data_IF_727909924444
#
_entry.id   IF_727909924444
#
_cell.length_a   1.000
_cell.length_b   1.000
_cell.length_c   1.000
_cell.angle_alpha   90.00
_cell.angle_beta   90.00
_cell.angle_gamma   90.00
#
_symmetry.space_group_name_H-M   'P 1'
#
loop_
_entity.id
_entity.type
_entity.pdbx_description
1 polymer ?
#
# COMPACT_ATOMS: atom_id res chain seq x y z
N UNK A 1 -5.41 29.21 -6.55
CA UNK A 1 -5.92 28.25 -5.51
C UNK A 1 -6.89 27.99 -6.23
N UNK A 2 -6.96 26.78 -6.77
CA UNK A 2 -8.56 25.81 -6.97
C UNK A 2 -8.20 25.09 -5.79
N UNK A 3 -10.02 24.93 -5.34
CA UNK A 3 -10.16 23.57 -4.07
C UNK A 3 -9.90 22.16 -5.20
N UNK A 4 -9.36 21.66 -4.19
CA UNK A 4 -8.83 20.23 -4.31
C UNK A 4 -10.46 19.46 -4.94
N UNK A 5 -11.01 19.20 -6.05
CA UNK A 5 -12.23 18.29 -6.45
C UNK A 5 -11.31 17.22 -6.13
N UNK A 6 -12.04 16.85 -5.28
CA UNK A 6 -12.72 15.30 -4.44
C UNK A 6 -12.92 14.17 -6.20
N UNK A 7 -12.05 13.92 -6.62
CA UNK A 7 -12.15 12.91 -7.79
C UNK A 7 -13.22 11.58 -7.07
N UNK A 8 -14.77 11.52 -6.81
CA UNK A 8 -15.35 10.64 -6.94
C UNK A 8 -15.57 9.96 -8.04
N UNK A 9 -14.83 8.44 -7.95
CA UNK A 9 -14.77 7.76 -8.56
C UNK A 9 -15.82 7.12 -8.87
N UNK A 10 -17.44 6.88 -9.16
CA UNK A 10 -18.55 6.69 -9.59
C UNK A 10 -18.15 5.29 -9.93
N UNK A 11 -18.45 4.01 -9.62
CA UNK A 11 -19.08 2.77 -9.73
C UNK A 11 -20.24 2.34 -10.15
N UNK A 12 -20.98 2.44 -11.23
CA UNK A 12 -21.89 2.10 -11.59
C UNK A 12 -22.42 0.55 -11.82
N UNK A 13 -22.74 0.02 -10.87
CA UNK A 13 -23.28 -1.52 -11.20
C UNK A 13 -24.91 -1.26 -10.96
N UNK A 14 -25.47 -1.43 -12.14
CA UNK A 14 -26.94 -1.49 -12.33
C UNK A 14 -27.53 -1.33 -11.28
N UNK A 15 -28.44 -0.90 -10.80
CA UNK A 15 -29.24 -0.74 -9.56
C UNK A 15 -29.27 -0.22 -8.35
N UNK A 16 -27.74 -0.22 -8.09
CA UNK A 16 -27.69 0.28 -6.49
C UNK A 16 -25.94 1.11 -6.63
N UNK A 17 -25.96 2.38 -6.35
CA UNK A 17 -25.03 3.12 -5.87
C UNK A 17 -24.29 2.64 -4.98
N UNK A 18 -22.90 1.33 -4.92
CA UNK A 18 -22.21 1.80 -4.19
C UNK A 18 -20.92 2.53 -4.27
N UNK A 19 -20.76 3.10 -3.05
CA UNK A 19 -19.53 4.47 -3.16
C UNK A 19 -19.30 4.30 -2.18
N UNK A 20 -17.91 3.67 -2.76
CA UNK A 20 -16.58 4.25 -1.98
C UNK A 20 -15.32 4.86 -2.75
N UNK A 21 -15.06 5.52 -1.45
CA UNK A 21 -13.90 6.35 -1.85
C UNK A 21 -13.03 5.74 -2.20
N UNK A 22 -12.25 5.23 -2.61
CA UNK A 22 -11.50 4.61 -3.06
C UNK A 22 -9.46 5.56 -2.83
N UNK A 23 -9.71 6.75 -3.32
CA UNK A 23 -8.86 7.85 -2.77
C UNK A 23 -9.02 8.97 -2.22
N UNK A 24 -8.81 8.38 -0.69
CA UNK A 24 -8.80 9.00 0.36
C UNK A 24 -7.13 9.29 1.21
N UNK A 25 -6.59 10.09 0.67
CA UNK A 25 -5.16 10.73 0.94
C UNK A 25 -5.33 11.09 2.28
N UNK A 26 -4.61 10.44 3.72
CA UNK A 26 -4.27 11.10 4.63
C UNK A 26 -3.36 11.76 4.78
N UNK A 27 -2.97 13.00 4.90
CA UNK A 27 -1.82 14.16 5.02
C UNK A 27 -0.94 13.98 6.67
N UNK A 28 0.00 13.39 6.36
CA UNK A 28 0.62 13.32 8.04
C UNK A 28 2.25 14.31 7.89
N UNK A 29 1.94 14.50 9.20
CA UNK A 29 3.09 15.50 9.48
C UNK A 29 4.36 15.03 9.38
N UNK A 30 5.45 15.82 9.07
CA UNK A 30 6.53 15.93 8.95
C UNK A 30 7.58 15.30 10.52
N UNK A 31 8.51 14.40 10.68
CA UNK A 31 8.91 14.25 11.89
C UNK A 31 10.04 13.12 11.73
N UNK A 32 10.62 12.66 13.15
CA UNK A 32 11.71 12.15 13.70
C UNK A 32 11.46 10.81 14.26
N UNK A 33 11.74 9.58 13.83
CA UNK A 33 10.86 8.19 14.91
C UNK A 33 12.15 7.08 14.32
N UNK A 34 12.53 5.88 15.82
CA UNK A 34 13.08 4.84 15.57
C UNK A 34 12.19 3.67 14.39
N UNK A 35 12.55 3.43 13.11
CA UNK A 35 12.05 2.73 12.73
C UNK A 35 12.37 1.44 13.16
N UNK A 36 11.57 0.35 12.71
CA UNK A 36 12.06 -1.32 12.95
C UNK A 36 11.92 -1.92 14.87
N UNK A 37 12.29 -2.89 15.01
CA UNK A 37 11.65 -3.70 16.75
C UNK A 37 12.46 -2.92 17.90
N UNK A 38 12.07 -2.63 18.57
CA UNK A 38 12.88 -2.45 19.77
C UNK A 38 13.32 -3.63 20.74
N UNK A 39 12.82 -4.55 19.94
CA UNK A 39 13.67 -5.83 20.22
C UNK A 39 14.77 -6.91 19.84
N UNK A 40 15.12 -6.22 18.44
CA UNK A 40 15.80 -6.93 17.78
C UNK A 40 16.91 -5.43 17.29
N UNK A 41 18.41 -5.97 17.40
CA UNK A 41 19.87 -4.99 16.99
C UNK A 41 19.48 -4.35 15.12
N UNK A 42 18.18 -4.15 14.78
CA UNK A 42 17.95 -3.70 13.41
C UNK A 42 17.18 -2.41 13.64
N UNK A 43 17.56 -1.21 14.14
CA UNK A 43 16.94 -0.40 14.31
C UNK A 43 17.38 0.85 13.79
N UNK A 44 16.83 2.12 13.07
CA UNK A 44 17.36 2.98 13.01
C UNK A 44 16.75 4.56 13.02
N UNK A 45 17.08 5.90 12.89
CA UNK A 45 16.45 7.09 13.07
C UNK A 45 16.53 7.02 11.83
N UNK A 46 15.04 7.70 11.59
CA UNK A 46 14.29 7.61 10.45
C UNK A 46 13.86 9.33 10.40
N UNK A 47 13.84 10.44 9.30
CA UNK A 47 13.45 11.79 9.20
C UNK A 47 12.50 11.52 8.14
N UNK A 48 11.37 11.91 8.40
CA UNK A 48 10.07 11.83 7.27
C UNK A 48 9.67 13.46 6.78
N UNK A 49 9.81 13.59 5.61
CA UNK A 49 9.15 14.97 5.34
C UNK A 49 7.58 14.77 5.29
N UNK A 50 6.89 15.60 5.34
CA UNK A 50 5.25 15.46 4.92
C UNK A 50 4.80 14.98 3.94
N UNK A 51 4.08 14.50 4.03
CA UNK A 51 3.52 13.27 2.62
C UNK A 51 1.69 13.40 2.79
N UNK A 52 1.25 12.82 2.34
CA UNK A 52 -0.13 12.09 2.24
C UNK A 52 0.19 10.61 2.05
N UNK A 53 -0.32 9.75 2.15
CA UNK A 53 -0.62 7.82 2.29
C UNK A 53 -2.03 7.63 2.13
N UNK A 54 -2.56 6.49 1.43
CA UNK A 54 -4.03 6.58 1.32
C UNK A 54 -4.70 5.19 2.33
N UNK A 55 -5.82 5.86 2.59
CA UNK A 55 -6.27 5.25 3.52
C UNK A 55 -6.60 3.91 3.66
N UNK A 56 -6.42 3.66 2.64
CA UNK A 56 -7.09 1.83 1.91
C UNK A 56 -5.68 1.47 0.97
N UNK A 57 -5.70 -0.01 1.09
CA UNK A 57 -4.76 -0.26 -0.16
C UNK A 57 -5.50 -0.33 -1.31
N UNK A 58 -5.01 -0.02 -2.20
CA UNK A 58 -5.07 0.24 -3.71
C UNK A 58 -6.22 -0.62 -4.20
N UNK A 59 -7.60 -0.99 -4.66
CA UNK A 59 -8.26 -1.55 -5.05
C UNK A 59 -8.20 -2.15 -6.39
N UNK A 60 -8.79 -3.39 -6.34
CA UNK A 60 -8.73 -3.80 -8.02
C UNK A 60 -9.78 -3.03 -8.71
N UNK A 61 -10.60 -2.61 -8.50
CA UNK A 61 -11.66 -1.74 -9.15
C UNK A 61 -11.25 -0.78 -9.68
N UNK A 62 -10.27 0.63 -8.88
CA UNK A 62 -9.33 1.30 -9.37
C UNK A 62 -8.26 0.92 -10.70
N UNK A 63 -7.34 -0.33 -9.86
CA UNK A 63 -6.67 -0.73 -10.60
C UNK A 63 -6.93 -0.67 -12.15
N UNK A 64 -7.94 -1.68 -12.46
CA UNK A 64 -8.64 -1.92 -13.65
C UNK A 64 -8.92 -0.94 -14.28
N UNK A 65 -9.55 0.37 -13.38
CA UNK A 65 -10.10 1.17 -14.79
C UNK A 65 -8.98 2.26 -14.88
N UNK A 66 -7.57 2.16 -14.08
CA UNK A 66 -6.83 3.15 -14.53
C UNK A 66 -5.86 2.47 -15.63
N UNK A 67 -5.35 1.26 -15.41
CA UNK A 67 -5.21 0.13 -16.29
C UNK A 67 -5.57 0.35 -17.54
N UNK A 68 -7.03 0.00 -17.74
CA UNK A 68 -7.59 -0.12 -19.28
C UNK A 68 -7.54 1.28 -19.94
N UNK A 69 -7.20 2.09 -19.28
CA UNK A 69 -7.33 4.04 -19.83
C UNK A 69 -5.54 3.67 -20.19
N UNK A 70 -4.87 3.54 -19.57
CA UNK A 70 -3.56 3.59 -19.54
C UNK A 70 -2.81 2.89 -20.71
N UNK A 71 -3.36 1.50 -20.97
CA UNK A 71 -3.46 0.53 -21.92
C UNK A 71 -4.02 1.29 -23.38
N UNK A 72 -4.79 2.25 -23.18
CA UNK A 72 -4.68 3.03 -24.84
C UNK A 72 -3.90 4.39 -24.57
N UNK A 73 -3.09 4.96 -23.78
CA UNK A 73 -2.11 6.11 -23.91
C UNK A 73 -1.10 5.20 -24.05
N UNK A 74 -0.44 4.62 -24.31
CA UNK A 74 0.96 3.92 -24.47
C UNK A 74 1.14 3.01 -23.17
N UNK A 75 0.82 2.51 -21.99
CA UNK A 75 1.45 1.94 -21.30
C UNK A 75 1.31 0.19 -21.42
N UNK A 76 1.84 0.10 -21.05
CA UNK A 76 2.21 -1.25 -20.57
C UNK A 76 2.12 -2.21 -19.08
N UNK A 77 1.78 -3.03 -19.02
CA UNK A 77 1.24 -4.01 -17.58
C UNK A 77 1.69 -5.50 -18.05
N UNK A 78 3.23 -6.09 -17.45
CA UNK A 78 3.07 -7.59 -17.44
C UNK A 78 2.46 -8.17 -16.78
N UNK A 79 1.24 -8.02 -15.59
CA UNK A 79 0.28 -8.84 -15.37
C UNK A 79 -1.11 -7.74 -14.74
N UNK A 80 -1.78 -8.70 -15.64
CA UNK A 80 -3.21 -7.23 -15.05
C UNK A 80 -3.88 -7.12 -14.10
N UNK A 81 -3.10 -7.86 -13.05
CA UNK A 81 -3.77 -7.70 -11.50
C UNK A 81 -5.28 -8.85 -11.40
N UNK A 82 -5.61 -8.86 -10.39
CA UNK A 82 -6.29 -9.86 -9.74
C UNK A 82 -7.39 -9.41 -8.45
N UNK A 83 -8.94 -9.33 -8.91
CA UNK A 83 -9.69 -9.23 -7.43
C UNK A 83 -9.20 -9.87 -6.30
N UNK A 84 -8.47 -9.35 -5.30
CA UNK A 84 -8.19 -9.83 -3.99
C UNK A 84 -7.48 -11.21 -4.21
N UNK A 85 -7.28 -12.43 -3.31
CA UNK A 85 -6.92 -13.44 -3.77
C UNK A 85 -7.70 -14.67 -4.72
N UNK A 86 -8.95 -14.62 -4.71
CA UNK A 86 -10.23 -15.18 -5.18
C UNK A 86 -10.59 -14.86 -6.40
N UNK A 87 -10.21 -13.57 -6.99
CA UNK A 87 -9.94 -13.21 -7.81
C UNK A 87 -9.97 -13.50 -9.08
N UNK A 88 -10.63 -13.51 -10.37
CA UNK A 88 -9.83 -13.89 -11.61
C UNK A 88 -8.79 -12.80 -12.43
N UNK A 89 -7.97 -13.07 -12.71
CA UNK A 89 -6.69 -12.52 -13.37
C UNK A 89 -7.03 -11.80 -14.54
N UNK A 90 -7.09 -10.19 -14.71
CA UNK A 90 -7.49 -9.43 -16.02
C UNK A 90 -8.76 -9.32 -16.06
N UNK A 91 -9.93 -9.66 -15.33
CA UNK A 91 -11.16 -10.11 -15.56
C UNK A 91 -12.07 -8.48 -15.11
N UNK A 92 -13.11 -8.02 -15.38
CA UNK A 92 -13.78 -6.71 -14.80
C UNK A 92 -14.27 -6.76 -13.54
N UNK A 93 -14.29 -6.27 -12.44
CA UNK A 93 -14.46 -5.97 -11.67
C UNK A 93 -15.80 -6.27 -11.00
N UNK A 94 -15.71 -7.74 -9.52
CA UNK A 94 -17.14 -8.21 -9.62
C UNK A 94 -17.68 -6.72 -8.67
N UNK A 95 -19.01 -6.84 -8.33
CA UNK A 95 -19.96 -6.10 -6.89
C UNK A 95 -19.15 -7.09 -5.85
N UNK A 96 -19.01 -8.45 -5.99
CA UNK A 96 -19.02 -9.12 -4.67
C UNK A 96 -17.79 -8.36 -4.38
N UNK A 97 -16.65 -8.15 -5.49
CA UNK A 97 -15.17 -8.34 -4.94
C UNK A 97 -15.36 -6.59 -4.81
N UNK A 98 -16.05 -5.75 -4.59
CA UNK A 98 -15.94 -4.27 -4.26
C UNK A 98 -15.14 -3.58 -3.18
N UNK A 99 -13.96 -3.29 -3.00
CA UNK A 99 -13.15 -2.86 -2.86
C UNK A 99 -11.82 -3.90 -2.11
N UNK A 100 -11.58 -5.03 -2.83
CA UNK A 100 -11.18 -5.87 -2.34
C UNK A 100 -9.49 -5.09 -3.27
N UNK A 101 -8.63 -5.62 -2.80
CA UNK A 101 -7.33 -5.04 -2.94
C UNK A 101 -6.94 -5.99 -4.36
N UNK A 102 -5.94 -5.11 -4.58
CA UNK A 102 -5.24 -5.43 -5.86
C UNK A 102 -4.13 -6.70 -5.47
N UNK A 103 -4.31 -7.64 -6.41
CA UNK A 103 -3.01 -8.35 -6.30
C UNK A 103 -2.75 -9.04 -7.63
N UNK A 104 -1.61 -10.23 -7.68
CA UNK A 104 -1.06 -10.85 -8.76
C UNK A 104 -0.69 -9.75 -9.52
N UNK A 105 0.26 -8.62 -9.12
CA UNK A 105 1.24 -7.68 -9.51
C UNK A 105 2.30 -7.99 -8.92
N UNK A 106 3.48 -7.19 -9.85
CA UNK A 106 4.61 -7.04 -9.14
C UNK A 106 5.12 -5.72 -8.99
N UNK A 107 6.41 -5.59 -8.54
CA UNK A 107 6.58 -3.96 -8.26
C UNK A 107 7.09 -3.50 -9.44
N UNK A 108 7.64 -3.55 -10.28
CA UNK A 108 6.98 -3.11 -11.82
C UNK A 108 5.78 -2.84 -12.45
N UNK A 109 4.95 -3.13 -12.21
CA UNK A 109 3.42 -2.93 -12.47
C UNK A 109 3.11 -1.78 -11.63
N UNK A 110 3.49 -1.86 -10.32
CA UNK A 110 2.78 -0.71 -8.83
C UNK A 110 3.63 0.10 -9.52
N UNK A 111 4.70 0.47 -10.08
CA UNK A 111 5.48 1.80 -10.41
C UNK A 111 4.97 2.47 -11.49
N UNK A 112 4.61 1.31 -12.55
CA UNK A 112 3.92 1.76 -14.02
C UNK A 112 2.89 2.41 -13.50
N UNK A 113 1.79 1.20 -12.60
CA UNK A 113 0.72 2.29 -12.42
C UNK A 113 0.63 3.44 -11.98
N UNK A 114 1.11 3.63 -10.46
CA UNK A 114 1.42 5.34 -10.20
C UNK A 114 1.50 6.33 -11.29
N UNK A 115 2.56 5.58 -12.14
CA UNK A 115 2.58 6.97 -13.41
C UNK A 115 1.47 7.33 -14.19
N UNK A 116 0.92 5.77 -14.38
CA UNK A 116 -0.67 5.67 -15.37
C UNK A 116 -1.59 7.17 -14.52
N UNK A 117 -1.87 6.49 -13.41
CA UNK A 117 -2.62 7.20 -12.23
C UNK A 117 -2.41 8.40 -12.32
N UNK A 118 -1.45 9.19 -12.19
CA UNK A 118 -1.10 10.48 -12.16
C UNK A 118 -0.86 11.06 -13.46
N UNK A 119 -1.13 10.96 -14.53
CA UNK A 119 -1.39 11.36 -15.40
C UNK A 119 -2.72 11.59 -15.84
N UNK A 120 -3.38 9.85 -15.37
CA UNK A 120 -4.87 9.98 -15.18
C UNK A 120 -5.52 11.20 -14.60
N UNK A 121 -4.92 11.63 -13.80
CA UNK A 121 -5.37 12.82 -12.29
C UNK A 121 -4.49 14.05 -13.11
N UNK A 122 -4.15 14.25 -14.06
CA UNK A 122 -3.46 15.64 -14.82
C UNK A 122 -2.23 16.02 -13.54
N UNK A 123 -1.99 14.77 -12.73
CA UNK A 123 -0.55 14.90 -11.83
C UNK A 123 0.98 14.89 -12.34
N UNK A 124 1.95 15.28 -12.31
CA UNK A 124 3.27 15.28 -12.63
C UNK A 124 3.20 13.48 -11.74
N UNK A 125 3.61 12.43 -12.98
CA UNK A 125 4.49 11.76 -13.01
C UNK A 125 5.22 11.08 -11.64
N UNK A 126 6.02 10.23 -11.24
CA UNK A 126 7.19 10.18 -9.99
C UNK A 126 8.22 9.57 -10.39
N UNK A 127 8.15 8.61 -11.16
CA UNK A 127 8.89 7.51 -11.98
C UNK A 127 9.60 7.78 -13.53
N UNK A 128 10.53 7.73 -13.53
CA UNK A 128 11.85 8.53 -14.40
C UNK A 128 12.44 7.25 -14.88
N UNK A 129 12.87 7.31 -15.94
CA UNK A 129 14.76 6.47 -16.32
C UNK A 129 15.03 7.92 -17.11
N UNK A 130 16.59 8.31 -16.72
CA UNK A 130 16.92 9.51 -17.60
C UNK A 130 16.32 10.75 -18.37
N UNK A 131 15.42 10.79 -17.48
CA UNK A 131 14.61 12.01 -17.67
C UNK A 131 13.06 11.73 -18.69
N UNK A 132 12.83 10.34 -18.75
CA UNK A 132 11.90 9.83 -19.57
C UNK A 132 10.99 9.27 -18.41
N UNK A 133 9.61 9.10 -18.53
CA UNK A 133 8.38 8.71 -18.07
C UNK A 133 8.27 6.97 -17.93
N UNK A 134 8.43 6.53 -17.26
CA UNK A 134 8.38 4.81 -17.69
C UNK A 134 7.16 4.20 -17.68
N UNK A 135 6.50 3.99 -18.84
CA UNK A 135 5.29 3.11 -19.18
C UNK A 135 5.38 2.08 -19.43
N UNK A 136 5.83 1.13 -19.26
CA UNK A 136 6.30 -0.10 -19.39
C UNK A 136 7.05 -0.92 -18.39
N UNK A 137 6.41 -1.98 -17.29
CA UNK A 137 6.48 -2.56 -16.44
C UNK A 137 7.34 -3.96 -17.12
N UNK A 138 7.25 -4.16 -18.27
CA UNK A 138 8.01 -5.15 -19.52
C UNK A 138 9.48 -4.96 -19.46
N UNK A 139 9.74 -3.37 -19.33
CA UNK A 139 10.86 -3.39 -19.10
C UNK A 139 12.20 -3.20 -17.96
N UNK A 140 12.12 -4.24 -17.39
CA UNK A 140 12.98 -4.28 -15.75
C UNK A 140 13.89 -3.72 -15.86
N UNK A 141 15.20 -3.44 -16.63
CA UNK A 141 16.59 -2.97 -17.06
C UNK A 141 15.90 -1.79 -16.29
N UNK A 142 15.04 -1.11 -17.06
CA UNK A 142 14.78 0.52 -17.10
C UNK A 142 14.07 0.61 -15.46
N UNK A 143 12.78 -0.29 -15.40
CA UNK A 143 12.71 -0.42 -13.73
C UNK A 143 13.37 -0.15 -12.39
N UNK A 144 14.38 -1.26 -12.60
CA UNK A 144 15.30 -1.47 -11.89
C UNK A 144 16.31 -0.27 -11.10
N UNK A 145 16.57 1.02 -12.74
CA UNK A 145 17.35 1.91 -12.66
C UNK A 145 16.24 3.28 -12.66
N UNK A 146 15.09 2.99 -12.37
CA UNK A 146 14.27 3.86 -11.89
C UNK A 146 14.44 5.11 -10.83
N UNK A 147 14.16 6.43 -10.90
CA UNK A 147 14.36 7.45 -10.45
C UNK A 147 13.22 7.67 -9.96
N UNK A 148 12.44 7.86 -8.47
CA UNK A 148 11.68 7.94 -7.82
C UNK A 148 11.46 9.47 -7.78
N UNK A 149 10.80 11.10 -8.43
CA UNK A 149 10.84 12.23 -7.66
C UNK A 149 9.81 13.24 -6.28
N UNK A 150 10.55 12.33 -5.53
CA UNK A 150 9.59 12.73 -4.11
C UNK A 150 9.30 14.16 -4.63
N UNK A 151 9.67 15.36 -4.87
CA UNK A 151 9.27 16.32 -4.97
C UNK A 151 8.12 16.85 -6.33
N UNK A 152 8.33 15.69 -6.76
CA UNK A 152 6.58 15.28 -7.95
C UNK A 152 5.57 15.43 -6.96
N UNK A 153 4.07 15.98 -7.73
CA UNK A 153 3.11 15.85 -7.02
C UNK A 153 1.75 14.75 -7.69
N UNK A 154 2.26 14.13 -8.07
CA UNK A 154 2.16 12.63 -8.45
C UNK A 154 2.17 11.04 -7.22
N UNK A 155 1.26 10.26 -8.03
CA UNK A 155 1.55 8.81 -7.00
C UNK A 155 2.36 8.26 -6.95
N UNK A 156 3.11 7.91 -6.08
CA UNK A 156 3.93 6.83 -5.37
C UNK A 156 3.49 5.61 -4.50
N UNK A 157 4.36 4.41 -4.67
CA UNK A 157 4.58 3.71 -3.56
C UNK A 157 4.89 5.01 -2.16
N UNK A 158 5.12 4.29 -0.99
CA UNK A 158 5.06 5.15 0.56
C UNK A 158 6.90 4.48 0.48
N UNK A 159 7.73 5.24 0.42
CA UNK A 159 9.12 4.40 1.18
C UNK A 159 8.79 3.65 2.57
N UNK A 160 9.72 2.67 2.72
CA UNK A 160 9.74 2.03 4.16
C UNK A 160 9.64 2.84 4.95
N UNK A 161 10.52 4.10 5.74
CA UNK A 161 9.81 4.88 6.58
C UNK A 161 8.41 5.66 6.63
N UNK A 162 8.61 6.01 5.02
CA UNK A 162 7.16 6.33 5.46
C UNK A 162 5.71 5.42 6.00
N UNK A 163 5.82 4.62 5.38
CA UNK A 163 4.95 3.27 5.38
C UNK A 163 4.79 2.60 7.09
N UNK A 164 6.46 2.41 7.94
CA UNK A 164 6.03 2.44 8.77
C UNK A 164 5.56 3.66 9.84
N UNK A 165 6.03 5.08 9.30
CA UNK A 165 5.94 6.10 10.19
C UNK A 165 4.25 5.98 10.15
N UNK A 166 3.55 5.82 8.59
CA UNK A 166 2.00 5.81 9.09
C UNK A 166 1.28 4.63 9.80
N UNK A 167 1.86 3.30 9.97
CA UNK A 167 1.72 2.33 10.57
C UNK A 167 1.16 2.78 11.87
N UNK A 168 2.74 3.61 12.72
CA UNK A 168 3.00 3.34 13.94
C UNK A 168 2.71 4.70 14.78
N UNK A 169 2.34 5.52 13.39
CA UNK A 169 2.02 7.15 14.28
C UNK A 169 0.52 7.48 15.23
N UNK A 170 0.69 7.90 16.24
CA UNK A 170 -0.36 8.47 17.14
C UNK A 170 -0.48 9.65 17.43
N UNK A 171 -1.56 10.15 18.47
CA UNK A 171 -1.20 11.57 18.85
C UNK A 171 -0.42 11.82 20.09
N UNK A 172 0.15 10.34 20.55
CA UNK A 172 0.89 10.49 21.49
C UNK A 172 2.18 10.18 21.56
N UNK A 173 2.91 9.79 20.17
CA UNK A 173 3.79 9.43 19.55
C UNK A 173 3.83 7.92 18.81
N UNK A 174 5.21 6.84 18.93
CA UNK A 174 4.42 6.37 17.98
C UNK A 174 4.31 4.99 19.00
N UNK A 175 3.33 3.96 18.21
CA UNK A 175 3.00 2.61 19.14
C UNK A 175 4.31 1.97 18.70
N UNK A 176 4.38 0.79 19.64
CA UNK A 176 5.75 -0.21 19.68
C UNK A 176 5.51 -0.62 18.11
N UNK A 177 6.42 -0.98 17.62
CA UNK A 177 6.76 -1.94 16.07
C UNK A 177 6.04 -3.35 16.33
N UNK A 178 6.41 -3.76 17.46
CA UNK A 178 6.01 -5.39 17.35
C UNK A 178 4.59 -5.39 17.82
N UNK A 179 3.46 -4.78 16.96
CA UNK A 179 2.53 -5.05 17.11
C UNK A 179 1.47 -4.45 16.09
N UNK A 180 0.25 -5.38 16.09
CA UNK A 180 -0.57 -4.54 14.80
C UNK A 180 -0.68 -3.13 14.50
N UNK A 181 -1.08 -2.36 13.67
CA UNK A 181 -1.28 -1.50 13.54
C UNK A 181 -2.43 -1.01 14.25
N UNK A 182 -2.62 -0.37 14.78
CA UNK A 182 -3.78 0.27 15.49
C UNK A 182 -3.95 -0.49 16.96
N UNK A 183 -3.55 -1.52 16.94
CA UNK A 183 -3.29 -2.37 18.43
C UNK A 183 -2.17 -1.16 19.45
N UNK A 184 -2.72 -0.36 20.02
CA UNK A 184 -1.96 0.42 21.10
C UNK A 184 -1.77 -0.09 22.54
N UNK A 185 -1.95 -1.24 22.62
CA UNK A 185 -2.47 -2.14 24.49
C UNK A 185 -1.50 -2.24 25.11
N UNK A 186 -1.19 -2.07 26.19
CA UNK A 186 -0.14 -2.23 27.04
C UNK A 186 0.60 -3.73 27.26
N UNK A 187 -0.72 -4.73 27.16
CA UNK A 187 -0.61 -5.69 27.15
C UNK A 187 1.20 -6.46 27.11
N UNK A 188 1.60 -7.47 27.59
CA UNK A 188 2.83 -8.26 26.89
C UNK A 188 2.55 -8.96 25.87
N UNK A 189 1.43 -9.30 25.61
CA UNK A 189 0.64 -10.16 24.30
C UNK A 189 -0.33 -9.35 23.58
N UNK A 190 0.16 -10.30 21.97
CA UNK A 190 -0.90 -9.38 20.64
C UNK A 190 -2.21 -9.59 21.16
N UNK A 191 -2.48 -9.52 21.86
CA UNK A 191 -4.19 -10.10 22.36
C UNK A 191 -5.48 -9.24 21.02
N UNK A 192 -5.14 -8.04 20.90
CA UNK A 192 -6.03 -7.19 19.73
C UNK A 192 -5.41 -7.34 18.84
N UNK A 193 -4.83 -8.16 17.66
CA UNK A 193 -4.28 -8.21 16.37
C UNK A 193 -5.33 -8.01 15.68
N UNK A 194 -6.15 -9.37 15.93
CA UNK A 194 -7.39 -9.60 15.12
C UNK A 194 -8.61 -8.14 14.97
N UNK A 195 -8.15 -7.73 15.75
CA UNK A 195 -9.38 -6.45 15.68
C UNK A 195 -8.91 -5.29 15.03
N UNK A 196 -7.25 -5.34 14.34
CA UNK A 196 -6.44 -4.68 13.45
C UNK A 196 -6.58 -4.94 11.98
N UNK A 197 -6.35 -6.54 12.10
CA UNK A 197 -5.64 -7.20 10.95
C UNK A 197 -6.58 -8.45 10.61
N UNK A 198 -6.36 -8.46 9.26
CA UNK A 198 -7.12 -9.95 8.75
C UNK A 198 -5.36 -10.65 8.70
N UNK A 199 -5.58 -11.71 8.90
CA UNK A 199 -4.14 -12.61 9.22
C UNK A 199 -5.08 -14.20 9.44
N UNK A 200 -4.17 -14.93 8.97
CA UNK A 200 -4.79 -16.59 8.80
C UNK A 200 -6.04 -17.02 10.10
N UNK A 201 -6.07 -16.81 11.58
CA UNK A 201 -6.84 -16.68 12.28
C UNK A 201 -8.00 -16.22 11.56
N UNK A 202 -7.91 -14.93 11.45
CA UNK A 202 -9.37 -14.06 10.73
C UNK A 202 -10.03 -14.25 9.64
N UNK A 203 -9.03 -14.89 8.82
CA UNK A 203 -9.07 -14.88 7.07
C UNK A 203 -8.57 -16.03 6.29
N UNK A 204 -9.31 -16.49 5.30
CA UNK A 204 -8.59 -17.10 4.52
C UNK A 204 -8.74 -16.72 2.91
N UNK A 205 -8.57 -15.72 3.02
CA UNK A 205 -8.37 -15.03 1.64
C UNK A 205 -8.38 -13.32 2.04
N UNK A 206 -8.70 -12.41 1.10
CA UNK A 206 -8.19 -10.69 1.09
C UNK A 206 -9.43 -10.40 1.11
N UNK A 207 -9.83 -9.63 1.91
CA UNK A 207 -10.69 -9.07 1.99
C UNK A 207 -11.27 -7.27 1.85
N UNK A 208 -12.34 -7.31 2.02
CA UNK A 208 -12.72 -5.42 1.30
C UNK A 208 -12.21 -4.89 2.26
N UNK A 209 -11.57 -3.58 1.55
CA UNK A 209 -10.42 -2.70 2.37
C UNK A 209 -11.17 -1.76 3.62
N UNK A 210 -10.90 -1.86 4.55
CA UNK A 210 -11.12 -1.36 6.02
C UNK A 210 -12.18 -2.13 6.44
N UNK A 211 -11.81 -3.65 6.57
CA UNK A 211 -12.98 -4.18 7.06
C UNK A 211 -12.42 -5.07 8.24
N UNK A 212 -11.10 -4.78 8.69
CA UNK A 212 -10.32 -6.01 9.84
C UNK A 212 -11.26 -5.54 11.34
N UNK A 213 -11.47 -6.48 11.99
CA UNK A 213 -12.12 -6.69 13.07
C UNK A 213 -13.63 -6.75 13.28
N UNK A 214 -14.14 -7.11 11.92
CA UNK A 214 -15.45 -7.71 11.70
C UNK A 214 -15.74 -8.64 11.70
N UNK A 215 -16.87 -9.79 11.88
CA UNK A 215 -16.78 -10.93 10.93
C UNK A 215 -16.10 -11.01 10.04
N UNK A 216 -15.62 -12.55 9.67
CA UNK A 216 -15.23 -12.68 8.73
C UNK A 216 -16.16 -13.69 7.70
N UNK A 217 -16.88 -12.66 6.47
CA UNK A 217 -17.56 -13.31 5.78
C UNK A 217 -17.12 -13.21 4.61
N UNK A 218 -16.40 -14.62 3.98
CA UNK A 218 -15.77 -14.21 2.34
C UNK A 218 -16.98 -13.76 1.08
N UNK A 219 -18.43 -14.47 1.48
CA UNK A 219 -19.56 -14.61 0.91
C UNK A 219 -20.01 -13.25 0.80
N UNK A 220 -20.09 -12.87 2.23
CA UNK A 220 -21.12 -11.29 1.84
C UNK A 220 -20.31 -10.13 1.41
N UNK A 221 -21.49 -8.96 0.70
CA UNK A 221 -20.71 -7.99 0.08
C UNK A 221 -20.78 -7.38 1.72
N UNK A 222 -19.47 -6.95 1.78
CA UNK A 222 -19.12 -6.31 3.30
C UNK A 222 -18.93 -4.78 2.93
N UNK A 223 -19.32 -4.04 3.81
CA UNK A 223 -19.70 -2.41 3.65
C UNK A 223 -17.82 -2.00 3.92
N UNK A 224 -17.26 -1.28 3.18
CA UNK A 224 -16.28 -0.60 3.56
C UNK A 224 -15.87 0.39 4.56
N UNK A 225 -14.72 0.30 5.22
CA UNK A 225 -15.06 1.27 6.21
C UNK A 225 -15.50 1.11 7.59
N UNK A 226 -15.93 -0.73 7.94
CA UNK A 226 -16.58 -0.73 8.95
C UNK A 226 -16.05 -1.25 9.94
N UNK A 227 -14.55 -1.90 9.42
CA UNK A 227 -13.68 -2.32 10.53
C UNK A 227 -12.49 -1.43 11.48
N UNK A 228 -11.47 -1.46 11.97
CA UNK A 228 -10.79 -0.29 13.23
C UNK A 228 -9.89 -0.11 11.79
N UNK A 229 -9.86 1.75 12.36
CA UNK A 229 -8.32 2.21 11.75
C UNK A 229 -7.30 1.92 13.06
N UNK A 230 -5.93 2.48 12.18
CA UNK A 230 -5.18 3.10 13.21
C UNK A 230 -5.23 4.32 13.57
N UNK A 231 -4.29 4.59 14.56
CA UNK A 231 -4.46 5.89 15.39
C UNK A 231 -4.86 6.94 13.93
N UNK A 232 -4.16 6.95 13.27
CA UNK A 232 -4.18 7.86 11.95
C UNK A 232 -5.29 7.76 10.92
N UNK A 233 -6.31 6.78 11.49
CA UNK A 233 -7.71 6.80 10.30
C UNK A 233 -7.24 6.21 9.24
N UNK A 234 -6.22 4.85 9.17
CA UNK A 234 -5.57 4.75 8.10
C UNK A 234 -5.86 2.86 8.36
N UNK A 235 -6.42 2.23 7.36
CA UNK A 235 -6.73 0.65 7.16
C UNK A 235 -5.83 -0.25 7.12
N UNK A 236 -6.03 -1.23 7.53
CA UNK A 236 -5.12 -2.64 7.04
C UNK A 236 -3.94 -2.29 6.33
N UNK A 237 -3.37 -1.62 7.67
CA UNK A 237 -1.30 -1.58 7.54
C UNK A 237 -1.09 -3.08 8.29
N UNK A 238 -1.32 -3.83 8.98
CA UNK A 238 -1.65 -4.94 9.20
C UNK A 238 -2.17 -6.06 9.01
N UNK A 239 -1.91 -7.31 8.09
CA UNK A 239 -2.70 -8.66 7.21
C UNK A 239 -3.25 -7.64 6.01
N UNK A 240 -4.32 -7.99 5.43
CA UNK A 240 -4.60 -8.34 3.98
C UNK A 240 -3.96 -8.54 2.94
N UNK A 241 -3.45 -7.73 2.54
CA UNK A 241 -2.29 -7.78 1.50
C UNK A 241 -0.53 -6.90 1.97
N UNK A 242 0.09 -7.95 1.68
CA UNK A 242 1.36 -7.35 1.95
C UNK A 242 1.74 -6.58 1.17
N UNK A 243 2.56 -4.78 0.92
CA UNK A 243 2.65 -3.89 0.36
C UNK A 243 3.84 -3.47 -0.01
N UNK A 244 4.01 -3.48 -1.20
CA UNK A 244 5.09 -2.65 -1.66
C UNK A 244 5.61 -1.11 -1.14
N UNK A 245 7.20 -1.18 -0.77
CA UNK A 245 7.17 0.02 -0.95
C UNK A 245 8.24 0.54 -1.67
N UNK A 246 8.75 1.58 -1.89
CA UNK A 246 9.66 1.47 -3.13
C UNK A 246 11.03 1.30 -3.18
N UNK A 247 11.85 1.12 -1.71
CA UNK A 247 12.96 1.14 -0.77
C UNK A 247 13.09 -0.57 -1.52
N UNK A 248 14.82 -0.60 -2.26
CA UNK A 248 15.37 -1.89 -2.48
C UNK A 248 16.12 -2.05 -0.49
N UNK A 249 15.66 -3.69 -1.02
CA UNK A 249 16.13 -4.22 0.72
C UNK A 249 17.63 -4.21 1.06
N UNK A 250 17.44 -3.46 2.15
CA UNK A 250 19.19 -3.76 3.05
C UNK A 250 18.59 -3.30 4.68
N UNK A 251 20.23 -3.74 5.22
CA UNK A 251 20.24 -3.63 6.50
C UNK A 251 20.04 -1.86 6.86
N UNK A 252 19.28 -1.81 7.97
CA UNK A 252 19.27 -0.31 8.49
C UNK A 252 20.53 0.18 8.82
N UNK A 253 20.76 1.15 8.32
CA UNK A 253 22.10 2.14 8.62
C UNK A 253 21.27 3.61 8.93
N UNK A 254 21.98 4.07 9.99
CA UNK A 254 21.98 5.84 10.51
C UNK A 254 22.41 6.65 9.13
N UNK A 255 21.32 7.42 8.72
CA UNK A 255 20.83 8.25 7.99
C UNK A 255 20.59 9.87 8.22
N UNK A 256 21.18 10.78 7.58
CA UNK A 256 20.67 12.10 7.94
C UNK A 256 19.56 12.69 7.26
N UNK A 257 18.62 13.25 7.37
CA UNK A 257 17.69 13.56 6.33
C UNK A 257 16.82 12.41 6.08
N UNK A 258 16.03 12.35 4.76
CA UNK A 258 14.90 12.03 4.95
C UNK A 258 15.80 10.80 3.83
N UNK A 259 14.73 9.41 3.71
CA UNK A 259 16.43 8.34 3.34
C UNK A 259 15.18 7.39 2.98
N UNK A 260 15.47 7.23 1.54
CA UNK A 260 14.47 6.29 0.52
C UNK A 260 15.00 4.98 -0.04
N UNK A 261 15.86 4.32 0.62
CA UNK A 261 16.56 3.18 0.46
C UNK A 261 18.19 3.13 0.06
N UNK A 262 18.62 2.12 -0.68
CA UNK A 262 19.65 2.53 -1.18
C UNK A 262 19.60 2.49 -2.41
N UNK A 263 20.52 3.36 -3.51
CA UNK A 263 20.28 3.06 -4.79
C UNK A 263 20.00 1.95 -5.57
N UNK A 264 20.64 0.97 -5.25
CA UNK A 264 20.48 -0.60 -5.99
C UNK A 264 20.57 -1.72 -4.93
N UNK A 265 19.72 -2.39 -5.46
CA UNK A 265 19.42 -3.58 -4.82
C UNK A 265 18.81 -5.00 -5.57
N UNK A 266 19.05 -5.93 -4.41
CA UNK A 266 18.13 -7.42 -5.54
C UNK A 266 17.25 -7.73 -5.04
N UNK A 267 16.38 -6.80 -4.28
CA UNK A 267 14.86 -7.49 -3.47
C UNK A 267 13.92 -5.93 -3.14
N UNK A 268 13.24 -5.92 -3.28
CA UNK A 268 12.54 -4.23 -3.13
C UNK A 268 11.65 -5.32 -1.83
N UNK A 269 11.42 -4.01 -0.53
CA UNK A 269 10.87 -3.79 0.36
C UNK A 269 9.39 -4.52 0.24
N UNK A 270 8.53 -5.03 1.06
CA UNK A 270 7.32 -5.53 1.38
C UNK A 270 7.07 -5.12 2.84
N UNK A 271 5.62 -4.54 3.14
CA UNK A 271 5.59 -4.30 4.58
C UNK A 271 3.79 -4.62 4.65
N UNK A 272 3.44 -5.35 6.22
CA UNK A 272 2.07 -5.43 6.91
C UNK A 272 1.98 -6.72 6.83
N UNK A 273 2.78 -7.83 6.51
CA UNK A 273 2.29 -9.12 5.95
C UNK A 273 0.85 -9.11 5.89
N UNK A 274 -0.06 -10.36 5.16
CA UNK A 274 -1.17 -10.98 4.60
C UNK A 274 -1.59 -11.98 5.44
N UNK A 275 -3.23 -12.04 4.88
CA UNK A 275 -3.96 -12.74 5.38
C UNK A 275 -3.62 -13.90 5.62
N UNK A 276 -2.69 -14.61 4.95
CA UNK A 276 -2.14 -16.04 4.78
C UNK A 276 -1.49 -16.09 6.00
N UNK A 277 -0.65 -14.93 6.57
CA UNK A 277 0.43 -14.95 7.87
C UNK A 277 -0.08 -15.90 9.10
N UNK A 278 0.56 -16.35 9.81
CA UNK A 278 0.28 -17.39 11.38
C UNK A 278 0.92 -16.06 11.72
N UNK A 279 0.48 -15.93 13.54
CA UNK A 279 1.41 -15.25 14.64
C UNK A 279 2.54 -14.55 14.42
N UNK A 280 2.78 -13.45 14.54
CA UNK A 280 3.86 -12.63 14.60
C UNK A 280 4.44 -11.96 12.97
N UNK A 281 3.74 -12.18 11.96
CA UNK A 281 4.56 -11.67 10.76
C UNK A 281 3.39 -10.30 10.30
N UNK A 282 2.83 -9.95 11.41
CA UNK A 282 2.42 -8.86 11.11
C UNK A 282 2.50 -7.66 11.70
N UNK A 283 3.35 -7.67 12.48
CA UNK A 283 3.80 -6.53 13.00
C UNK A 283 4.13 -5.45 12.27
N UNK A 284 3.62 -4.10 12.86
CA UNK A 284 3.95 -2.62 12.02
C UNK A 284 5.41 -2.45 11.66
N UNK A 285 6.54 -2.92 12.43
CA UNK A 285 7.47 -3.15 12.19
C UNK A 285 8.56 -4.49 11.33
N UNK A 286 7.81 -5.50 11.25
CA UNK A 286 7.98 -6.59 10.03
C UNK A 286 8.19 -5.84 8.94
N UNK A 287 9.48 -6.44 8.26
CA UNK A 287 9.87 -5.90 7.01
C UNK A 287 9.79 -7.50 6.12
N UNK A 288 9.74 -7.37 4.81
CA UNK A 288 9.82 -8.41 3.64
C UNK A 288 11.03 -7.95 2.86
N UNK A 289 11.26 -8.86 2.13
CA UNK A 289 12.30 -8.61 0.96
C UNK A 289 11.46 -9.74 -0.22
N UNK A 290 10.87 -8.95 -1.45
CA UNK A 290 10.52 -10.45 -2.80
C UNK A 290 11.09 -9.68 -3.74
N UNK A 291 11.65 -10.40 -4.96
CA UNK A 291 12.19 -9.85 -6.25
C UNK A 291 10.99 -9.01 -7.03
N UNK A 292 11.92 -8.44 -7.72
CA UNK A 292 11.11 -7.14 -7.68
C UNK A 292 9.63 -7.55 -9.15
N UNK A 293 9.92 -8.94 -9.49
CA UNK A 293 9.17 -9.71 -10.78
C UNK A 293 8.10 -10.42 -10.06
N UNK A 294 8.34 -10.78 -8.86
CA UNK A 294 7.17 -11.80 -8.38
C UNK A 294 5.93 -11.19 -8.02
N UNK A 295 5.14 -11.77 -8.27
CA UNK A 295 3.53 -11.82 -7.93
C UNK A 295 3.18 -12.67 -7.06
N UNK A 296 2.39 -12.83 -6.25
CA UNK A 296 1.67 -13.47 -5.10
C UNK A 296 0.25 -13.03 -4.94
N UNK A 297 -0.52 -13.65 -4.51
CA UNK A 297 -2.39 -13.35 -4.92
C UNK A 297 -2.88 -12.69 -2.82
N UNK A 298 -1.35 -12.63 -2.14
CA UNK A 298 -0.85 -12.19 -1.10
C UNK A 298 -0.81 -10.72 -1.09
N UNK A 299 -0.17 -10.36 -1.97
CA UNK A 299 0.52 -9.09 -2.07
C UNK A 299 0.26 -8.23 -3.41
N UNK A 300 -0.25 -6.66 -2.66
CA UNK A 300 -0.56 -5.63 -3.36
C UNK A 300 -0.05 -4.28 -2.86
N UNK A 301 0.00 -3.27 -2.71
CA UNK A 301 0.59 -1.68 -2.50
C UNK A 301 -0.54 -0.87 -2.48
N UNK A 302 -0.47 0.29 -1.57
CA UNK A 302 -1.02 1.50 -1.13
C UNK A 302 -0.22 2.71 -1.77
N UNK A 303 -0.76 3.49 -2.02
CA UNK A 303 -0.06 4.90 -3.24
C UNK A 303 -0.11 5.96 -1.45
N UNK A 304 1.08 6.63 -1.65
CA UNK A 304 1.68 7.87 -0.91
C UNK A 304 1.71 8.87 -2.60
N UNK A 305 2.08 10.21 -1.41
CA UNK A 305 2.27 11.52 -2.67
C UNK A 305 3.41 12.52 -1.67
N UNK A 306 3.49 13.28 -2.01
CA UNK A 306 4.58 14.07 -1.79
C UNK A 306 3.27 15.97 -2.08
N UNK A 307 4.17 16.80 -1.43
CA UNK A 307 3.10 18.22 -1.43
C UNK A 307 4.09 19.48 -1.62
#
# INVERSE_FOLDING_TARGET
>A
MRPHSYYQLHFFFAKESLTFNELDMISLPAGIFTIGQDVQTYTATRTVEKFSINRYETSYSLWFQVRKDAEKNGYRFQNPGQEGSRGRRGKAPTRKGFAQPVTMINWYDAIIWCNAFSEYCGLTPCYTYKGKILKDSSNTAECDLAQCNFNANGFRLPSEAEWEYAARLTQKGFQKGNRASGDISTSAENENAEAYAWISPTAECTMPAGTSGTPFSPDAIMTPSTGNANASGIFDMSGNVMEFCWDWFSDYKEEKGPYYGPSIGSQRVSRGGSFSEYTMFYYASDRYSYDANECYDYMGFRLAQSF
#
